data_IF_296772515719
#
_entry.id   IF_296772515719
#
_cell.length_a   1.000
_cell.length_b   1.000
_cell.length_c   1.000
_cell.angle_alpha   90.00
_cell.angle_beta   90.00
_cell.angle_gamma   90.00
#
_symmetry.space_group_name_H-M   'P 1'
#
loop_
_entity.id
_entity.type
_entity.pdbx_description
1 polymer ?
#
# COMPACT_ATOMS: atom_id res chain seq x y z
N UNK A 1 -16.14 3.14 3.38
CA UNK A 1 -16.10 2.94 4.71
C UNK A 1 -14.99 1.66 5.15
N UNK A 2 -14.99 1.09 4.16
CA UNK A 2 -13.83 -0.57 4.44
C UNK A 2 -13.00 0.24 4.45
N UNK A 3 -12.40 0.79 3.48
CA UNK A 3 -10.77 0.98 3.62
C UNK A 3 -10.28 1.50 4.61
N UNK A 4 -10.75 2.48 5.49
CA UNK A 4 -10.38 3.15 6.74
C UNK A 4 -9.93 1.65 8.11
N UNK A 5 -11.19 0.60 7.68
CA UNK A 5 -10.83 -0.26 8.55
C UNK A 5 -9.97 -1.49 8.35
N UNK A 6 -9.95 -1.44 7.48
CA UNK A 6 -8.82 -2.27 7.10
C UNK A 6 -7.92 -1.88 7.16
N UNK A 7 -7.16 -0.53 6.79
CA UNK A 7 -6.09 0.42 7.17
C UNK A 7 -5.65 0.04 8.78
N UNK A 8 -6.77 0.46 9.39
CA UNK A 8 -6.36 0.00 11.10
C UNK A 8 -5.93 -1.27 11.30
N UNK A 9 -6.30 -2.13 10.80
CA UNK A 9 -6.64 -3.30 11.36
C UNK A 9 -4.82 -3.48 10.93
N UNK A 10 -4.81 -3.38 9.51
CA UNK A 10 -3.10 -3.76 8.88
C UNK A 10 -1.96 -3.02 9.92
N UNK A 11 -2.33 -1.29 10.33
CA UNK A 11 -1.78 -0.96 10.90
C UNK A 11 -0.63 -1.42 11.84
N UNK A 12 -1.29 -2.50 13.38
CA UNK A 12 -0.79 -3.52 14.21
C UNK A 12 0.42 -4.49 13.77
N UNK A 13 -0.19 -5.10 12.59
CA UNK A 13 0.59 -6.56 11.97
C UNK A 13 1.32 -5.74 11.24
N UNK A 14 1.68 -4.71 10.23
CA UNK A 14 2.10 -4.39 9.24
C UNK A 14 3.85 -4.58 9.39
N UNK A 15 4.26 -4.11 10.83
CA UNK A 15 5.93 -3.98 11.45
C UNK A 15 6.37 -5.62 11.63
N UNK A 16 5.35 -6.78 12.31
CA UNK A 16 6.04 -7.51 12.26
C UNK A 16 6.71 -8.81 10.68
N UNK A 17 5.90 -8.71 9.74
CA UNK A 17 5.99 -9.54 8.56
C UNK A 17 7.02 -8.61 7.22
N UNK A 18 6.66 -7.76 7.51
CA UNK A 18 6.84 -6.45 6.40
C UNK A 18 8.43 -5.91 6.69
N UNK A 19 9.18 -5.83 5.80
CA UNK A 19 10.30 -4.20 5.92
C UNK A 19 10.06 -3.38 5.48
N UNK A 20 9.28 -3.52 3.96
CA UNK A 20 9.21 -2.01 3.55
C UNK A 20 7.70 -2.52 2.77
N UNK A 21 7.46 -1.12 2.34
CA UNK A 21 6.19 -1.09 1.69
C UNK A 21 6.40 -0.04 0.19
N UNK A 22 6.22 0.13 -0.85
CA UNK A 22 6.88 0.64 -1.84
C UNK A 22 5.58 0.96 -3.02
N UNK A 23 4.90 2.15 -3.04
CA UNK A 23 3.45 2.38 -3.55
C UNK A 23 4.48 3.09 -4.94
N UNK A 24 4.17 2.82 -6.34
CA UNK A 24 4.41 3.28 -7.55
C UNK A 24 2.99 3.61 -7.70
N UNK A 25 2.91 5.23 -8.31
CA UNK A 25 1.53 5.76 -9.09
C UNK A 25 2.19 6.99 -9.83
N UNK A 26 0.72 7.26 -10.49
CA UNK A 26 1.23 8.08 -11.30
C UNK A 26 0.40 9.59 -11.18
N UNK A 27 0.87 10.84 -11.33
CA UNK A 27 -0.03 11.58 -10.98
C UNK A 27 -1.08 12.22 -11.61
N UNK A 28 -0.96 11.56 -12.86
CA UNK A 28 -2.18 12.29 -13.75
C UNK A 28 -3.18 10.64 -14.35
N UNK A 29 -2.81 9.88 -14.69
CA UNK A 29 -3.68 8.64 -15.26
C UNK A 29 -4.82 8.35 -14.62
N UNK A 30 -5.38 7.96 -15.25
CA UNK A 30 -7.25 7.40 -14.66
C UNK A 30 -6.76 6.05 -13.52
N UNK A 31 -5.93 5.58 -14.13
CA UNK A 31 -6.08 4.02 -13.69
C UNK A 31 -5.16 4.15 -12.34
N UNK A 32 -4.01 5.04 -12.16
CA UNK A 32 -3.66 5.60 -10.50
C UNK A 32 -5.03 6.34 -9.29
N UNK A 33 -6.08 6.84 -10.24
CA UNK A 33 -6.79 7.52 -9.21
C UNK A 33 -7.52 6.70 -7.94
N UNK A 34 -7.81 5.61 -7.89
CA UNK A 34 -8.11 5.27 -6.67
C UNK A 34 -6.69 4.90 -5.91
N UNK A 35 -5.87 5.00 -6.02
CA UNK A 35 -4.45 4.58 -5.39
C UNK A 35 -3.92 5.89 -4.78
N UNK A 36 -4.50 7.33 -5.56
CA UNK A 36 -4.21 8.73 -5.24
C UNK A 36 -5.10 9.29 -3.72
N UNK A 37 -6.65 8.49 -3.83
CA UNK A 37 -7.06 8.67 -3.07
C UNK A 37 -7.08 7.99 -2.17
N UNK A 38 -6.57 6.91 -1.92
CA UNK A 38 -6.53 6.35 -0.64
C UNK A 38 -5.07 6.94 -0.03
N UNK A 39 -4.05 6.94 -0.94
CA UNK A 39 -3.08 7.85 -0.10
C UNK A 39 -3.51 8.89 0.76
N UNK A 40 -4.15 9.37 -0.16
CA UNK A 40 -5.15 10.74 0.71
C UNK A 40 -5.36 10.93 2.08
N UNK A 41 -6.45 10.10 1.94
CA UNK A 41 -7.60 9.39 2.65
C UNK A 41 -6.60 8.63 4.01
N UNK A 42 -5.81 7.71 3.93
CA UNK A 42 -5.38 7.21 4.55
C UNK A 42 -3.90 6.89 5.00
N UNK A 43 -2.65 7.37 3.99
CA UNK A 43 -1.19 7.15 4.29
C UNK A 43 -0.91 8.18 5.81
N UNK A 44 -1.42 9.19 6.16
CA UNK A 44 -1.36 9.91 7.63
C UNK A 44 -1.73 8.79 8.87
N UNK A 45 -3.09 8.10 8.37
CA UNK A 45 -3.28 7.22 9.87
C UNK A 45 -2.13 5.98 9.56
N UNK A 46 -2.12 5.49 9.07
CA UNK A 46 -1.17 4.53 8.99
C UNK A 46 -0.01 4.55 8.85
N UNK A 47 0.83 5.84 8.65
CA UNK A 47 2.45 6.31 9.20
C UNK A 47 2.30 6.89 10.89
N UNK A 48 1.13 7.46 11.33
CA UNK A 48 1.28 7.73 12.79
C UNK A 48 0.87 6.20 13.48
N UNK A 49 0.07 5.11 12.93
CA UNK A 49 0.15 4.17 13.55
C UNK A 49 1.68 3.24 13.25
N UNK A 50 2.81 3.29 12.56
CA UNK A 50 3.97 2.61 12.32
C UNK A 50 4.80 3.48 11.90
N UNK A 51 5.06 4.26 12.79
CA UNK A 51 6.08 5.30 12.97
C UNK A 51 8.01 4.99 12.23
N UNK A 52 8.02 3.82 12.65
CA UNK A 52 9.47 3.34 12.28
C UNK A 52 9.18 2.39 11.13
N UNK A 53 7.92 2.02 10.48
CA UNK A 53 7.73 1.02 9.44
C UNK A 53 7.99 2.09 8.30
N UNK A 54 9.04 1.97 7.29
CA UNK A 54 9.34 2.48 5.70
C UNK A 54 8.13 2.12 5.20
N UNK A 55 7.54 3.29 4.91
CA UNK A 55 6.38 3.42 3.68
C UNK A 55 7.01 4.36 2.62
N UNK A 56 7.13 3.73 1.57
CA UNK A 56 8.24 4.44 0.64
C UNK A 56 6.87 4.74 -0.72
N UNK A 57 6.18 6.45 -1.03
CA UNK A 57 5.53 6.87 -1.73
C UNK A 57 6.54 6.97 -3.24
N UNK A 58 6.50 6.46 -4.39
CA UNK A 58 7.40 6.77 -5.25
C UNK A 58 6.21 6.86 -6.42
N UNK A 59 6.22 8.52 -6.76
CA UNK A 59 5.04 9.40 -8.02
C UNK A 59 6.11 9.19 -9.14
N UNK A 60 5.50 8.97 -10.42
CA UNK A 60 6.21 8.70 -11.81
C UNK A 60 4.73 8.47 -12.85
N UNK A 61 5.27 9.46 -13.73
CA UNK A 61 4.47 9.79 -15.05
C UNK A 61 4.97 8.25 -16.25
N UNK A 62 3.49 8.11 -16.12
CA UNK A 62 3.16 6.94 -17.24
C UNK A 62 3.47 5.43 -16.61
N UNK A 63 3.57 5.31 -15.14
CA UNK A 63 3.94 4.21 -14.85
C UNK A 63 2.18 3.43 -14.30
N UNK A 64 2.67 2.58 -14.03
CA UNK A 64 1.35 1.19 -13.58
C UNK A 64 1.57 1.48 -12.09
N UNK A 65 0.22 1.80 -11.75
CA UNK A 65 0.24 2.21 -10.15
C UNK A 65 0.62 0.66 -9.52
N UNK A 66 1.37 0.04 -8.77
CA UNK A 66 2.11 -1.05 -8.22
C UNK A 66 2.82 -0.71 -6.74
N UNK A 67 1.94 -1.87 -6.06
CA UNK A 67 2.12 -2.12 -4.67
C UNK A 67 3.42 -2.89 -4.41
N UNK A 68 4.57 -2.90 -4.22
CA UNK A 68 6.05 -3.64 -3.96
C UNK A 68 5.97 -3.97 -2.32
N UNK A 69 5.93 -5.12 -1.64
CA UNK A 69 6.30 -5.73 -0.35
C UNK A 69 7.60 -6.41 -0.40
N UNK A 70 7.91 -5.87 0.64
CA UNK A 70 9.20 -7.07 0.71
C UNK A 70 9.05 -7.28 1.79
N UNK A 71 9.24 -8.60 2.37
CA UNK A 71 9.39 -9.14 3.62
C UNK A 71 11.02 -9.54 3.89
N UNK A 72 11.16 -10.32 5.28
CA UNK A 72 12.25 -10.85 5.56
C UNK A 72 12.68 -11.73 4.39
N UNK A 73 14.01 -12.05 4.73
CA UNK A 73 15.01 -12.79 3.95
C UNK A 73 15.05 -11.88 2.26
N UNK A 74 14.89 -10.83 2.07
CA UNK A 74 15.03 -10.30 0.99
C UNK A 74 13.84 -10.38 -0.25
N UNK A 75 12.97 -11.70 0.54
CA UNK A 75 11.89 -11.67 -0.71
C UNK A 75 10.83 -10.49 -1.04
N UNK A 76 10.52 -10.32 -2.25
CA UNK A 76 9.69 -9.42 -2.35
C UNK A 76 8.46 -9.69 -3.19
N UNK A 77 7.18 -8.94 -2.76
CA UNK A 77 6.12 -9.13 -3.85
C UNK A 77 5.71 -7.99 -4.66
N UNK A 78 5.28 -8.35 -5.83
CA UNK A 78 4.65 -7.04 -7.07
C UNK A 78 3.19 -7.34 -6.68
N UNK A 79 2.70 -5.92 -6.70
CA UNK A 79 1.09 -6.60 -6.81
C UNK A 79 0.84 -5.60 -7.77
N UNK A 80 -0.31 -5.57 -9.11
CA UNK A 80 -0.38 -4.53 -9.96
C UNK A 80 -2.06 -3.98 -8.92
N UNK A 81 -1.89 -2.69 -8.94
CA UNK A 81 -3.06 -1.92 -8.48
C UNK A 81 -3.90 -1.02 -9.49
N UNK A 82 -4.00 -1.49 -11.03
CA UNK A 82 -4.73 -1.04 -12.20
C UNK A 82 -5.90 -0.92 -11.87
N UNK A 83 -6.27 0.56 -11.92
CA UNK A 83 -8.04 0.40 -12.27
C UNK A 83 -8.95 0.31 -10.31
N UNK A 84 -7.98 -0.30 -9.85
CA UNK A 84 -8.42 -0.51 -8.61
C UNK A 84 -9.52 0.60 -7.68
N UNK A 85 -10.08 0.73 -7.06
CA UNK A 85 -10.80 1.35 -6.07
C UNK A 85 -10.05 1.47 -5.04
N UNK A 86 -10.08 2.75 -4.04
CA UNK A 86 -9.68 2.87 -2.80
C UNK A 86 -9.63 1.38 -1.95
N UNK A 87 -10.76 1.36 -1.83
CA UNK A 87 -11.64 0.26 -1.22
C UNK A 87 -10.55 -1.41 -1.50
N UNK A 88 -10.51 -1.45 -2.81
CA UNK A 88 -9.79 -2.30 -3.22
C UNK A 88 -8.14 -2.46 -3.05
N UNK A 89 -7.55 -1.26 -3.15
CA UNK A 89 -6.11 -1.20 -2.91
C UNK A 89 -5.87 -1.87 -1.08
N UNK A 90 -7.24 -1.13 -0.39
CA UNK A 90 -6.99 -1.61 0.95
C UNK A 90 -6.70 -2.87 0.96
N UNK A 91 -7.56 -3.85 0.75
CA UNK A 91 -7.87 -4.96 0.50
C UNK A 91 -6.37 -6.06 -0.16
N UNK A 92 -6.19 -5.43 -1.03
CA UNK A 92 -4.32 -5.83 -1.88
C UNK A 92 -3.47 -5.54 -0.97
N UNK A 93 -3.48 -4.54 -0.02
CA UNK A 93 -2.26 -4.15 0.99
C UNK A 93 -2.48 -4.91 2.28
N UNK A 94 -3.98 -5.58 2.85
CA UNK A 94 -4.27 -6.78 3.56
C UNK A 94 -3.70 -7.86 3.38
N UNK A 95 -4.12 -8.29 1.78
CA UNK A 95 -3.88 -9.87 2.01
C UNK A 95 -2.27 -9.75 1.54
N UNK A 96 -1.77 -8.77 1.15
CA UNK A 96 0.38 -8.50 1.33
C UNK A 96 0.84 -8.79 2.27
N UNK A 97 -0.20 -8.15 3.12
CA UNK A 97 -0.04 -8.12 4.94
C UNK A 97 0.54 -9.70 5.32
N UNK A 98 -0.97 -10.05 5.28
CA UNK A 98 -1.41 -11.53 6.03
C UNK A 98 -0.66 -12.82 4.88
N UNK A 99 -0.62 -12.16 3.85
CA UNK A 99 0.81 -13.06 3.08
C UNK A 99 1.73 -13.66 4.11
N UNK A 100 1.74 -14.56 4.45
CA UNK A 100 3.38 -15.06 5.13
C UNK A 100 4.06 -15.98 3.82
N UNK A 101 5.53 -15.63 3.92
CA UNK A 101 5.78 -15.79 2.75
C UNK A 101 7.12 -17.53 3.01
#
# INVERSE_FOLDING_TARGET
MAAAAVVRAIGSNLSKNLREVRLHLCQISAASQGTRDFIEQHYVTLKKSNPEFPILIRECSGVQPTLWARYGFGKERSVSLDNMNADQVAKALESVVNAKP
#
